data_IF_576674924151
#
_entry.id   IF_576674924151
#
_cell.length_a   1.000
_cell.length_b   1.000
_cell.length_c   1.000
_cell.angle_alpha   90.00
_cell.angle_beta   90.00
_cell.angle_gamma   90.00
#
_symmetry.space_group_name_H-M   'P 1'
#
loop_
_entity.id
_entity.type
_entity.pdbx_description
1 polymer ?
#
# COMPACT_ATOMS: atom_id res chain seq x y z
N UNK A 1 9.64 44.53 26.66
CA UNK A 1 10.33 43.94 25.21
C UNK A 1 10.97 44.92 24.29
N UNK A 2 12.03 44.36 23.61
CA UNK A 2 12.76 45.78 23.27
C UNK A 2 12.34 45.98 21.59
N UNK A 3 11.95 46.91 21.34
CA UNK A 3 10.97 47.16 19.74
C UNK A 3 11.55 46.74 18.71
N UNK A 4 12.98 46.70 18.65
CA UNK A 4 13.72 45.71 17.86
C UNK A 4 13.59 44.36 17.64
N UNK A 5 13.00 43.16 18.99
CA UNK A 5 12.68 41.86 19.17
C UNK A 5 11.56 41.73 18.54
N UNK A 6 10.69 42.62 18.68
CA UNK A 6 8.89 42.57 18.22
C UNK A 6 9.39 42.62 16.56
N UNK A 7 9.84 43.41 16.29
CA UNK A 7 9.67 43.63 14.53
C UNK A 7 9.87 42.59 13.98
N UNK A 8 11.91 41.83 14.55
CA UNK A 8 12.02 40.71 14.40
C UNK A 8 11.31 39.48 14.12
N UNK A 9 10.50 39.10 15.67
CA UNK A 9 9.53 38.01 15.29
C UNK A 9 8.32 37.98 14.30
N UNK A 10 8.06 39.28 14.06
CA UNK A 10 6.92 39.43 13.10
C UNK A 10 7.32 39.39 11.44
N UNK A 11 8.69 40.00 11.56
CA UNK A 11 9.36 39.68 10.23
C UNK A 11 9.36 37.77 9.77
N UNK A 12 10.06 37.59 10.98
CA UNK A 12 10.19 36.18 10.90
C UNK A 12 8.84 35.42 10.73
N UNK A 13 7.86 35.29 11.77
CA UNK A 13 6.51 35.39 11.13
C UNK A 13 5.85 35.09 10.20
N UNK A 14 6.29 36.08 9.26
CA UNK A 14 5.54 36.83 8.21
C UNK A 14 6.16 36.10 7.15
N UNK A 15 7.59 35.92 7.05
CA UNK A 15 8.55 35.09 5.95
C UNK A 15 8.14 33.05 6.06
N UNK A 16 7.34 32.86 7.49
CA UNK A 16 7.69 31.96 7.86
C UNK A 16 5.93 31.45 6.70
N UNK A 17 5.00 32.39 7.43
CA UNK A 17 3.97 32.21 6.61
C UNK A 17 4.06 31.97 5.12
N UNK A 18 4.74 33.18 4.52
CA UNK A 18 4.30 33.19 3.25
C UNK A 18 5.32 32.18 2.47
N UNK A 19 6.08 31.43 2.95
CA UNK A 19 6.76 30.47 2.65
C UNK A 19 5.70 28.74 2.95
N UNK A 20 5.03 28.72 3.61
CA UNK A 20 4.24 27.81 3.90
C UNK A 20 2.76 28.12 2.91
N UNK A 21 2.41 29.15 2.71
CA UNK A 21 1.78 29.17 1.62
C UNK A 21 1.64 29.14 0.01
N UNK A 22 3.17 29.55 -0.47
CA UNK A 22 3.91 29.40 -1.38
C UNK A 22 4.04 27.40 -1.74
N UNK A 23 4.47 26.80 -0.68
CA UNK A 23 4.75 25.57 -0.52
C UNK A 23 2.87 24.91 -0.69
N UNK A 24 2.39 25.25 -0.30
CA UNK A 24 1.14 24.64 -0.28
C UNK A 24 0.23 24.95 -1.47
N UNK A 25 0.73 26.21 -1.89
CA UNK A 25 0.16 26.60 -3.15
C UNK A 25 0.91 25.67 -4.12
N UNK A 26 2.51 25.40 -4.27
CA UNK A 26 2.77 25.12 -5.25
C UNK A 26 2.34 23.32 -4.79
N UNK A 27 2.31 22.09 -4.14
CA UNK A 27 1.68 21.51 -3.82
C UNK A 27 0.37 21.04 -3.96
N UNK A 28 -0.53 22.19 -3.79
CA UNK A 28 -2.11 21.92 -4.48
C UNK A 28 -2.44 22.01 -6.19
N UNK A 29 -1.12 22.90 -6.24
CA UNK A 29 -1.07 22.85 -8.06
C UNK A 29 -0.45 21.70 -8.61
N UNK A 30 0.23 21.00 -8.03
CA UNK A 30 1.36 19.49 -8.58
C UNK A 30 0.03 18.47 -8.18
N UNK A 31 0.02 18.37 -7.11
CA UNK A 31 -1.52 17.07 -6.91
C UNK A 31 -2.81 17.25 -8.70
N UNK A 32 -3.27 18.72 -8.74
CA UNK A 32 -3.83 18.66 -9.47
C UNK A 32 -3.87 18.23 -11.03
N UNK A 33 -1.85 18.97 -11.54
CA UNK A 33 -1.42 18.05 -12.79
C UNK A 33 -1.35 16.89 -12.27
N UNK A 34 -1.00 16.11 -11.47
CA UNK A 34 -0.69 14.48 -11.49
C UNK A 34 -2.25 13.97 -11.37
N UNK A 35 -3.16 14.44 -10.82
CA UNK A 35 -4.01 13.46 -11.20
C UNK A 35 -5.11 13.34 -12.52
N UNK A 36 -4.69 14.76 -13.51
CA UNK A 36 -4.90 14.66 -14.61
C UNK A 36 -4.15 13.83 -15.52
N UNK A 37 -2.63 13.85 -15.22
CA UNK A 37 -1.50 12.82 -16.03
C UNK A 37 -1.31 11.48 -15.84
N UNK A 38 -2.00 11.49 -14.23
CA UNK A 38 -2.35 9.78 -14.23
C UNK A 38 -3.74 9.35 -13.68
N UNK A 39 -4.06 9.27 -14.28
CA UNK A 39 -5.24 8.48 -14.17
C UNK A 39 -5.75 6.97 -13.88
N UNK A 40 -6.78 6.32 -13.00
CA UNK A 40 -6.47 5.43 -12.44
C UNK A 40 -6.63 4.17 -13.68
N UNK A 41 -5.87 3.04 -13.55
CA UNK A 41 -5.90 2.00 -14.67
C UNK A 41 -6.95 0.97 -13.64
N UNK A 42 -7.73 0.32 -15.01
CA UNK A 42 -9.05 -0.24 -13.90
C UNK A 42 -10.06 0.56 -13.14
N UNK A 43 -10.88 -0.29 -12.04
CA UNK A 43 -11.98 0.10 -11.89
C UNK A 43 -12.05 1.09 -10.42
N UNK A 44 -12.79 1.58 -10.29
CA UNK A 44 -13.59 1.95 -8.84
C UNK A 44 -14.65 1.08 -8.50
N UNK A 45 -14.65 1.01 -7.60
CA UNK A 45 -15.46 -0.51 -6.88
C UNK A 45 -16.09 -0.49 -5.70
N UNK A 46 -17.66 -0.37 -5.05
CA UNK A 46 -17.49 0.06 -4.00
C UNK A 46 -17.52 -0.96 -3.26
N UNK A 47 -17.13 -0.54 -1.61
CA UNK A 47 -16.48 -1.49 -1.42
C UNK A 47 -17.20 -1.62 0.30
N UNK A 48 -18.50 -1.16 0.29
CA UNK A 48 -19.49 -0.65 1.58
C UNK A 48 -19.49 0.81 2.39
N UNK A 49 -19.78 2.04 1.28
CA UNK A 49 -20.21 2.95 0.72
C UNK A 49 -19.00 3.73 1.09
N UNK A 50 -17.67 3.27 0.48
CA UNK A 50 -16.62 4.17 -0.02
C UNK A 50 -16.11 3.42 -1.35
N UNK A 51 -15.59 4.36 -2.11
CA UNK A 51 -15.01 3.34 -3.13
C UNK A 51 -13.69 3.15 -3.51
N UNK A 52 -13.01 1.83 -3.62
CA UNK A 52 -11.73 1.28 -3.91
C UNK A 52 -11.53 0.92 -5.24
N UNK A 53 -10.26 1.64 -5.31
CA UNK A 53 -9.57 1.37 -7.00
C UNK A 53 -9.31 -0.30 -6.85
N UNK A 54 -9.85 -1.13 -8.06
CA UNK A 54 -9.16 -2.29 -8.22
C UNK A 54 -8.68 -2.51 -9.73
N UNK A 55 -7.39 -2.59 -9.77
CA UNK A 55 -6.96 -3.19 -10.95
C UNK A 55 -6.49 -4.81 -11.56
N UNK A 56 -6.55 -5.38 -12.42
CA UNK A 56 -7.11 -6.69 -12.31
C UNK A 56 -6.50 -6.93 -14.03
N UNK A 57 -5.82 -7.91 -14.21
CA UNK A 57 -5.06 -8.38 -15.54
C UNK A 57 -5.15 -9.83 -15.80
N UNK A 58 -4.55 -10.57 -16.66
CA UNK A 58 -4.98 -11.79 -16.92
C UNK A 58 -6.32 -12.60 -16.64
N UNK A 59 -6.54 -13.69 -17.17
CA UNK A 59 -7.88 -14.30 -17.28
C UNK A 59 -7.29 -15.88 -16.36
N UNK A 60 -8.32 -16.34 -15.68
CA UNK A 60 -7.99 -17.90 -15.22
C UNK A 60 -8.59 -17.92 -13.78
N UNK A 61 -8.58 -18.87 -13.38
CA UNK A 61 -8.55 -19.14 -11.73
C UNK A 61 -7.16 -19.85 -10.99
N UNK A 62 -7.09 -19.60 -9.77
CA UNK A 62 -7.80 -19.18 -8.93
C UNK A 62 -7.00 -17.68 -9.75
N UNK A 63 -8.09 -16.60 -9.06
CA UNK A 63 -7.82 -15.11 -8.96
C UNK A 63 -6.33 -14.67 -7.97
N UNK A 64 -5.53 -14.16 -8.13
CA UNK A 64 -4.74 -13.65 -6.89
C UNK A 64 -5.01 -12.49 -6.79
N UNK A 65 -4.90 -12.01 -5.67
CA UNK A 65 -5.21 -10.65 -5.01
C UNK A 65 -3.83 -10.47 -4.77
N UNK A 66 -3.36 -9.01 -5.00
CA UNK A 66 -2.27 -8.54 -4.09
C UNK A 66 -2.58 -7.46 -3.43
N UNK A 67 -1.61 -7.59 -1.89
CA UNK A 67 -1.96 -6.78 -0.62
C UNK A 67 -0.55 -5.85 -0.39
N UNK A 68 -0.50 -5.17 -0.50
CA UNK A 68 0.01 -3.84 -0.55
C UNK A 68 1.29 -3.44 0.57
N UNK A 69 2.51 -3.24 0.68
CA UNK A 69 3.57 -2.62 1.67
C UNK A 69 2.50 -1.91 2.57
N UNK A 70 2.63 -1.46 3.48
CA UNK A 70 2.33 -0.26 4.57
C UNK A 70 2.94 0.82 3.40
N UNK A 71 2.22 2.09 3.78
CA UNK A 71 1.99 3.98 2.50
C UNK A 71 2.02 3.57 1.70
N UNK A 72 2.30 1.81 0.67
CA UNK A 72 2.33 1.81 -1.03
C UNK A 72 0.73 1.79 -1.57
N UNK A 73 1.01 1.88 -2.27
CA UNK A 73 -0.63 1.01 -3.12
C UNK A 73 -0.24 0.30 -4.21
N UNK A 74 -1.54 -0.36 -5.43
CA UNK A 74 -1.26 -1.09 -5.71
C UNK A 74 -0.02 -0.90 -6.95
N UNK A 75 0.21 -0.07 -7.31
CA UNK A 75 1.56 0.14 -8.65
C UNK A 75 2.86 -0.03 -7.58
N UNK A 76 2.71 -0.46 -6.52
CA UNK A 76 4.12 -1.39 -6.06
C UNK A 76 4.45 -2.65 -6.67
N UNK A 77 3.28 -3.33 -7.21
CA UNK A 77 2.73 -4.44 -7.20
C UNK A 77 3.78 -4.62 -9.23
N UNK A 78 3.94 -3.74 -9.74
CA UNK A 78 3.61 -3.28 -11.16
C UNK A 78 4.67 -4.83 -12.11
N UNK A 79 5.80 -4.89 -11.72
CA UNK A 79 6.70 -6.47 -12.14
C UNK A 79 5.77 -7.36 -11.92
N UNK A 80 5.45 -7.67 -10.19
CA UNK A 80 4.71 -8.87 -9.90
C UNK A 80 3.34 -9.13 -10.67
N UNK A 81 2.33 -8.33 -11.02
CA UNK A 81 1.22 -8.09 -11.50
C UNK A 81 1.35 -8.47 -13.07
N UNK A 82 2.25 -7.84 -13.41
CA UNK A 82 2.50 -8.18 -15.31
C UNK A 82 3.33 -9.55 -15.41
N UNK A 83 3.91 -10.52 -14.44
CA UNK A 83 4.30 -11.47 -14.73
C UNK A 83 3.49 -12.39 -14.45
N UNK A 84 2.34 -12.15 -13.32
CA UNK A 84 1.21 -13.30 -12.89
C UNK A 84 0.27 -13.31 -13.45
N UNK A 85 0.15 -12.26 -14.33
CA UNK A 85 -1.30 -11.90 -15.15
C UNK A 85 -1.12 -12.99 -16.35
N UNK A 86 0.23 -13.23 -16.89
CA UNK A 86 0.52 -14.25 -18.03
C UNK A 86 -0.15 -15.72 -17.45
N UNK A 87 -0.11 -16.26 -16.50
CA UNK A 87 -0.20 -17.33 -15.51
C UNK A 87 -1.86 -17.27 -15.00
N UNK A 88 -2.34 -16.54 -14.69
CA UNK A 88 -3.87 -16.27 -14.17
C UNK A 88 -4.60 -14.93 -14.43
N UNK A 89 -5.46 -14.98 -13.71
CA UNK A 89 -5.73 -13.56 -13.26
C UNK A 89 -5.38 -13.34 -12.04
N UNK A 90 -5.13 -11.75 -12.16
CA UNK A 90 -4.39 -10.92 -10.79
C UNK A 90 -4.90 -9.62 -10.54
N UNK A 91 -5.15 -9.30 -9.43
CA UNK A 91 -5.67 -8.18 -9.11
C UNK A 91 -5.44 -7.42 -7.96
N UNK A 92 -5.02 -6.21 -8.08
CA UNK A 92 -4.32 -5.38 -7.07
C UNK A 92 -5.23 -4.49 -6.72
N UNK A 93 -5.18 -4.00 -5.21
CA UNK A 93 -6.04 -3.21 -5.36
C UNK A 93 -5.88 -2.07 -4.22
N UNK A 94 -6.15 -0.52 -4.12
CA UNK A 94 -5.45 0.37 -3.43
C UNK A 94 -6.21 0.73 -1.98
N UNK A 95 -6.11 0.40 -0.55
CA UNK A 95 -6.56 0.28 0.88
C UNK A 95 -7.26 1.90 1.07
N UNK A 96 -8.44 2.02 1.79
CA UNK A 96 -9.08 3.19 1.86
C UNK A 96 -7.96 4.22 2.10
N UNK A 97 -8.15 5.46 1.82
CA UNK A 97 -7.35 6.45 1.68
C UNK A 97 -5.55 6.22 0.98
N UNK A 98 -5.53 5.68 0.55
CA UNK A 98 -4.49 5.26 -0.40
C UNK A 98 -4.33 5.19 -1.75
N UNK A 99 -3.62 5.75 -2.61
CA UNK A 99 -3.62 5.85 -4.15
C UNK A 99 -4.73 6.25 -4.84
N UNK A 100 -5.77 5.56 -5.61
CA UNK A 100 -6.78 6.51 -5.93
C UNK A 100 -7.64 6.27 -5.07
N UNK A 101 -8.50 5.27 -4.07
CA UNK A 101 -9.19 5.04 -3.33
C UNK A 101 -9.34 6.42 -2.65
N UNK A 102 -11.10 6.03 -2.24
CA UNK A 102 -11.98 7.30 -1.40
C UNK A 102 -10.66 6.82 -0.04
N UNK A 103 -10.93 7.69 1.60
CA UNK A 103 -11.14 7.79 2.27
C UNK A 103 -12.36 7.01 3.12
N UNK A 104 -12.43 6.09 3.28
CA UNK A 104 -13.62 5.72 4.52
C UNK A 104 -13.63 6.77 5.72
N UNK A 105 -14.72 6.92 6.59
CA UNK A 105 -15.33 7.74 7.14
C UNK A 105 -14.19 7.42 8.20
N UNK A 106 -13.43 6.57 9.05
CA UNK A 106 -12.77 6.26 10.10
C UNK A 106 -11.53 6.32 9.72
N UNK A 107 -10.07 6.54 10.89
CA UNK A 107 -9.27 6.08 10.91
C UNK A 107 -9.21 5.07 10.11
N UNK A 108 -7.78 4.68 9.97
CA UNK A 108 -7.26 3.26 9.61
C UNK A 108 -7.24 2.31 11.12
N UNK A 109 -8.24 1.16 10.67
CA UNK A 109 -7.93 0.00 12.02
C UNK A 109 -7.98 -1.17 10.56
N UNK A 110 -7.01 -2.26 11.26
CA UNK A 110 -6.11 -3.51 10.65
C UNK A 110 -7.39 -4.33 10.72
N UNK A 111 -8.72 -4.14 11.70
CA UNK A 111 -9.63 -5.08 11.76
C UNK A 111 -10.69 -5.21 10.60
N UNK A 112 -10.69 -3.66 10.05
CA UNK A 112 -11.88 -3.67 8.80
C UNK A 112 -11.08 -3.84 7.36
N UNK A 113 -9.71 -4.21 7.32
CA UNK A 113 -9.32 -4.10 6.00
C UNK A 113 -10.16 -5.32 5.67
N UNK A 114 -9.91 -6.91 6.07
CA UNK A 114 -10.77 -7.65 5.50
C UNK A 114 -12.37 -7.73 5.22
N UNK A 115 -12.55 -7.00 6.07
CA UNK A 115 -14.20 -7.07 5.23
C UNK A 115 -14.38 -6.02 4.01
N UNK A 116 -13.52 -4.96 4.27
CA UNK A 116 -13.90 -4.16 3.14
C UNK A 116 -13.10 -4.48 1.68
N UNK A 117 -12.04 -5.72 2.06
CA UNK A 117 -11.41 -6.12 0.90
C UNK A 117 -12.34 -7.73 0.18
N UNK A 118 -13.50 -8.27 1.20
CA UNK A 118 -14.19 -8.96 0.99
C UNK A 118 -15.66 -8.41 0.38
N UNK A 119 -16.04 -7.30 0.43
CA UNK A 119 -16.82 -6.03 0.42
C UNK A 119 -16.80 -6.15 -1.55
N UNK A 120 -15.42 -5.70 -1.74
CA UNK A 120 -14.67 -4.86 -2.69
C UNK A 120 -14.55 -6.23 -3.99
N UNK A 121 -14.35 -7.47 -3.44
CA UNK A 121 -14.36 -8.66 -4.23
C UNK A 121 -15.71 -9.34 -5.05
N UNK A 122 -16.55 -8.68 -3.84
CA UNK A 122 -17.68 -9.28 -3.95
C UNK A 122 -18.71 -8.47 -4.89
N UNK A 123 -18.29 -7.47 -4.61
CA UNK A 123 -19.44 -5.78 -5.85
C UNK A 123 -18.73 -6.15 -7.51
N UNK A 124 -17.30 -6.39 -6.95
CA UNK A 124 -16.31 -6.56 -8.78
C UNK A 124 -16.29 -8.21 -9.01
N UNK A 125 -17.82 -8.84 -8.58
CA UNK A 125 -17.56 -10.47 -9.01
C UNK A 125 -16.53 -11.08 -9.23
N UNK A 126 -15.34 -10.83 -8.21
CA UNK A 126 -14.34 -11.61 -8.87
C UNK A 126 -13.97 -13.24 -8.34
N UNK A 127 -13.62 -14.32 -8.95
CA UNK A 127 -14.04 -15.77 -8.69
C UNK A 127 -13.39 -16.03 -7.30
N UNK A 128 -13.89 -17.04 -6.73
CA UNK A 128 -13.25 -17.69 -5.29
C UNK A 128 -13.32 -18.76 -5.36
N UNK A 129 -12.61 -19.72 -4.73
CA UNK A 129 -11.75 -18.69 -3.65
C UNK A 129 -10.42 -18.21 -4.79
N UNK A 130 -9.78 -16.79 -3.77
CA UNK A 130 -8.42 -16.25 -4.31
C UNK A 130 -7.40 -17.03 -3.43
N UNK A 131 -6.06 -16.24 -4.63
CA UNK A 131 -4.88 -16.42 -3.88
C UNK A 131 -4.28 -15.36 -3.44
N UNK A 132 -4.11 -15.08 -1.98
CA UNK A 132 -3.86 -13.86 -1.50
C UNK A 132 -2.47 -13.83 -1.40
N UNK A 133 -1.40 -13.06 -1.58
CA UNK A 133 -0.44 -12.38 -1.80
C UNK A 133 -0.15 -11.22 -1.39
N UNK A 134 0.58 -11.19 -0.11
CA UNK A 134 0.95 -9.90 0.96
C UNK A 134 2.36 -9.38 0.94
N UNK A 135 3.04 -8.28 0.88
CA UNK A 135 4.07 -7.83 1.17
C UNK A 135 4.33 -6.93 2.79
N UNK A 136 5.07 -7.19 3.42
CA UNK A 136 5.32 -6.53 4.97
C UNK A 136 4.15 -6.60 5.73
N UNK A 137 3.53 -5.45 5.99
CA UNK A 137 2.06 -4.89 6.40
C UNK A 137 1.27 -5.48 5.66
N UNK A 138 1.32 -5.72 4.69
CA UNK A 138 0.34 -6.23 3.62
C UNK A 138 -0.14 -7.78 3.63
N UNK A 139 1.25 -8.44 4.04
CA UNK A 139 1.26 -10.02 4.60
C UNK A 139 0.31 -10.21 5.86
N UNK A 140 0.58 -9.37 6.73
CA UNK A 140 0.00 -9.46 8.25
C UNK A 140 -2.06 -9.51 7.73
N UNK A 141 -2.16 -8.48 6.65
CA UNK A 141 -3.37 -8.47 6.41
C UNK A 141 -4.06 -9.70 5.64
N UNK A 142 -3.21 -9.85 5.07
CA UNK A 142 -3.86 -10.93 3.73
C UNK A 142 -3.91 -12.39 4.98
N UNK A 143 -3.17 -11.94 5.66
CA UNK A 143 -3.36 -13.41 6.84
C UNK A 143 -4.74 -13.27 7.79
N UNK A 144 -5.26 -12.10 8.19
CA UNK A 144 -5.98 -11.33 8.61
C UNK A 144 -7.41 -11.76 7.88
N UNK A 145 -7.08 -11.70 6.47
CA UNK A 145 -8.40 -12.09 5.54
C UNK A 145 -8.16 -13.45 5.60
N UNK A 146 -7.78 -14.30 4.76
CA UNK A 146 -7.57 -15.54 5.59
C UNK A 146 -8.19 -16.43 6.46
N UNK A 147 -7.51 -15.43 7.52
CA UNK A 147 -8.33 -16.60 8.87
C UNK A 147 -9.83 -15.98 8.88
N UNK A 148 -10.30 -14.94 8.56
CA UNK A 148 -11.53 -14.35 8.37
C UNK A 148 -12.61 -15.02 7.25
N UNK A 149 -11.88 -15.49 6.68
CA UNK A 149 -12.57 -15.73 5.38
C UNK A 149 -12.01 -16.98 4.56
N UNK A 150 -11.86 -18.35 5.14
CA UNK A 150 -11.18 -19.07 5.05
C UNK A 150 -11.53 -19.84 3.79
N UNK A 151 -13.00 -20.20 3.61
CA UNK A 151 -13.50 -20.38 2.34
C UNK A 151 -13.18 -19.75 0.66
N UNK A 152 -13.24 -18.80 1.12
CA UNK A 152 -12.95 -17.82 -0.20
C UNK A 152 -11.38 -17.26 -0.51
N UNK A 153 -9.94 -18.36 0.49
CA UNK A 153 -8.86 -18.36 0.47
C UNK A 153 -8.31 -19.51 -0.26
N UNK A 154 -7.66 -19.86 -0.94
CA UNK A 154 -7.39 -21.30 -1.65
C UNK A 154 -5.95 -20.94 -1.23
N UNK A 155 -4.86 -20.16 -1.45
CA UNK A 155 -3.21 -20.09 -0.55
C UNK A 155 -3.03 -18.82 0.32
N UNK A 156 -1.96 -18.84 1.30
CA UNK A 156 -1.38 -17.74 1.05
C UNK A 156 0.20 -17.36 0.32
N UNK A 157 0.21 -16.22 0.20
CA UNK A 157 2.23 -15.71 -0.18
C UNK A 157 2.56 -14.97 0.79
N UNK A 158 3.23 -14.80 1.66
CA UNK A 158 3.24 -13.95 2.74
C UNK A 158 5.29 -13.35 1.94
N UNK A 159 5.19 -12.18 1.69
CA UNK A 159 6.84 -11.36 1.27
C UNK A 159 6.59 -10.92 2.67
N UNK A 160 7.84 -11.69 3.28
CA UNK A 160 8.67 -10.57 4.42
C UNK A 160 7.45 -10.31 5.33
N UNK A 161 6.83 -10.76 5.89
CA UNK A 161 6.01 -10.93 6.43
C UNK A 161 6.69 -9.98 8.04
N UNK A 162 5.58 -9.12 8.84
CA UNK A 162 6.32 -8.90 9.91
C UNK A 162 6.11 -9.72 11.48
N UNK A 163 7.00 -9.70 12.12
CA UNK A 163 6.46 -10.44 13.73
C UNK A 163 6.82 -11.90 13.34
N UNK A 164 6.32 -12.73 14.24
CA UNK A 164 6.68 -14.58 13.96
C UNK A 164 6.79 -14.83 12.85
N UNK A 165 6.13 -15.00 11.85
CA UNK A 165 6.16 -15.15 10.43
C UNK A 165 7.37 -14.97 9.68
N UNK A 166 7.97 -13.74 10.15
CA UNK A 166 9.75 -13.41 9.10
C UNK A 166 9.96 -12.43 9.55
N UNK A 167 11.17 -12.79 9.35
CA UNK A 167 12.61 -11.60 9.88
C UNK A 167 12.40 -10.22 9.25
N UNK A 168 11.52 -10.25 9.25
CA UNK A 168 11.27 -8.61 8.74
C UNK A 168 12.02 -7.57 9.72
N UNK A 169 13.11 -7.14 10.09
CA UNK A 169 13.55 -5.64 10.47
C UNK A 169 13.29 -4.47 9.93
N UNK A 170 12.08 -4.60 9.43
CA UNK A 170 11.69 -3.07 8.09
C UNK A 170 11.86 -1.52 9.33
N UNK A 171 12.89 -1.25 9.14
CA UNK A 171 13.28 0.22 9.72
C UNK A 171 12.23 1.34 9.50
N UNK A 172 11.15 1.43 10.85
CA UNK A 172 10.04 2.13 10.70
C UNK A 172 10.56 3.59 11.12
N UNK A 173 10.40 4.32 10.25
CA UNK A 173 10.37 5.90 10.35
C UNK A 173 9.86 6.44 11.96
N UNK A 174 10.73 7.42 12.43
CA UNK A 174 10.51 7.44 14.12
C UNK A 174 8.93 8.18 13.81
N UNK A 175 8.39 7.85 15.24
CA UNK A 175 6.88 8.20 15.22
C UNK A 175 6.97 9.97 14.86
N UNK A 176 7.45 10.83 15.27
CA UNK A 176 7.65 12.16 15.07
C UNK A 176 7.43 12.26 13.63
N UNK A 177 8.30 11.92 13.06
CA UNK A 177 8.56 11.76 11.42
C UNK A 177 7.05 11.39 11.13
N UNK A 178 6.76 10.38 11.54
CA UNK A 178 5.20 9.54 11.00
C UNK A 178 3.96 10.74 10.96
N UNK A 179 4.16 11.39 12.35
CA UNK A 179 3.07 12.26 12.82
C UNK A 179 3.40 13.81 12.30
N UNK A 180 4.69 14.15 11.67
CA UNK A 180 4.85 15.12 10.78
C UNK A 180 4.39 15.16 9.33
N UNK A 181 4.36 14.22 9.02
CA UNK A 181 4.65 13.64 7.30
C UNK A 181 3.57 14.31 6.46
N UNK A 182 2.50 14.37 7.09
CA UNK A 182 1.08 14.99 6.59
C UNK A 182 0.76 16.56 6.45
N UNK A 183 1.35 16.95 7.24
CA UNK A 183 2.01 18.39 7.92
C UNK A 183 2.82 19.14 6.98
N UNK A 184 4.34 18.22 6.32
CA UNK A 184 5.26 18.79 5.96
C UNK A 184 4.84 18.14 4.57
N UNK A 185 3.84 17.11 3.93
CA UNK A 185 3.50 17.19 2.68
C UNK A 185 2.74 18.18 1.99
N UNK A 186 1.71 18.39 3.11
CA UNK A 186 0.67 20.00 2.69
C UNK A 186 1.70 21.15 2.56
N UNK A 187 2.34 21.68 3.51
CA UNK A 187 4.10 22.58 3.05
C UNK A 187 4.14 22.50 1.92
N UNK A 188 4.53 21.62 1.10
CA UNK A 188 5.02 20.99 0.24
C UNK A 188 6.82 20.54 0.19
N UNK A 189 7.22 20.46 1.37
CA UNK A 189 8.22 20.11 1.80
C UNK A 189 9.11 18.60 1.36
N UNK A 190 8.13 17.64 1.84
CA UNK A 190 8.35 16.31 1.17
C UNK A 190 8.79 16.44 -0.27
N UNK A 191 7.84 16.98 -0.96
CA UNK A 191 7.87 16.69 -2.44
C UNK A 191 9.24 17.56 -2.63
N UNK A 192 9.75 18.92 -2.81
CA UNK A 192 10.87 19.66 -2.70
C UNK A 192 11.84 19.00 -2.14
N UNK A 193 11.98 18.27 -1.13
CA UNK A 193 13.28 17.52 -0.93
C UNK A 193 13.13 16.07 -1.58
N UNK A 194 12.15 15.74 -2.82
CA UNK A 194 12.17 14.25 -3.31
C UNK A 194 13.05 12.97 -1.86
N UNK A 195 12.20 13.48 -0.74
CA UNK A 195 13.00 11.91 0.43
C UNK A 195 12.04 10.68 0.55
N UNK A 196 10.61 10.62 -0.29
CA UNK A 196 10.10 9.98 -0.41
C UNK A 196 9.77 8.47 -1.35
N UNK A 197 10.83 9.31 -2.48
CA UNK A 197 10.41 8.63 -3.84
C UNK A 197 11.75 7.80 -4.25
N UNK A 198 12.95 7.74 -3.59
CA UNK A 198 14.08 7.27 -3.80
C UNK A 198 14.01 5.59 -4.08
N UNK A 199 13.13 5.12 -4.16
CA UNK A 199 12.86 2.81 -4.39
C UNK A 199 11.85 2.97 -5.35
N UNK A 200 11.52 4.18 -5.94
CA UNK A 200 9.75 3.74 -6.89
C UNK A 200 11.30 3.83 -8.73
N UNK A 201 12.41 3.86 -8.57
CA UNK A 201 13.10 3.69 -9.97
C UNK A 201 12.92 2.88 -10.68
N UNK A 202 13.41 2.02 -10.01
CA UNK A 202 13.12 0.48 -10.86
C UNK A 202 11.97 -0.22 -11.06
N UNK A 203 10.74 0.58 -10.68
CA UNK A 203 9.49 -0.16 -11.21
C UNK A 203 9.24 0.38 -12.64
N UNK A 204 8.41 -0.68 -13.56
CA UNK A 204 7.83 -0.01 -15.16
C UNK A 204 7.16 1.17 -15.05
N UNK A 205 7.33 1.82 -16.24
CA UNK A 205 6.72 3.29 -16.47
C UNK A 205 5.49 2.87 -16.70
N UNK A 206 4.08 3.40 -16.56
CA UNK A 206 4.08 4.50 -15.44
C UNK A 206 3.97 4.18 -14.39
N UNK A 207 4.23 2.98 -13.70
CA UNK A 207 4.19 2.84 -12.10
C UNK A 207 4.79 3.74 -11.50
N UNK A 208 6.44 3.45 -11.41
CA UNK A 208 7.35 4.52 -10.99
C UNK A 208 6.98 5.81 -10.83
N UNK A 209 6.47 6.38 -11.96
CA UNK A 209 5.47 8.07 -12.28
C UNK A 209 4.56 8.08 -11.16
N UNK A 210 3.70 6.77 -11.11
CA UNK A 210 2.38 6.62 -10.53
C UNK A 210 2.65 6.81 -8.50
N UNK A 211 3.46 5.81 -8.13
CA UNK A 211 4.07 5.56 -7.02
C UNK A 211 4.43 6.97 -6.31
N UNK A 212 5.63 7.17 -6.98
CA UNK A 212 6.26 9.00 -7.11
C UNK A 212 5.12 9.88 -5.89
N UNK A 213 4.24 10.01 -7.33
CA UNK A 213 3.43 11.32 -7.32
C UNK A 213 2.56 10.76 -5.86
N UNK A 214 1.75 9.79 -5.50
CA UNK A 214 1.42 9.23 -4.69
C UNK A 214 1.64 9.60 -2.98
N UNK A 215 2.74 9.16 -3.12
CA UNK A 215 3.51 9.36 -1.87
C UNK A 215 4.44 10.17 -1.34
N UNK A 216 4.20 11.49 -2.28
CA UNK A 216 4.27 12.91 -2.05
C UNK A 216 2.72 13.25 -1.97
N UNK A 217 1.42 13.29 -1.56
CA UNK A 217 0.02 13.59 -1.65
C UNK A 217 -0.29 13.36 -0.34
N UNK A 218 -0.61 14.54 0.50
CA UNK A 218 -0.65 14.49 2.09
C UNK A 218 -1.97 13.79 2.75
N UNK A 219 -3.06 13.45 1.37
CA UNK A 219 -4.24 12.31 1.56
C UNK A 219 -3.59 11.08 1.84
N UNK A 220 -2.68 10.72 1.09
CA UNK A 220 -2.33 9.70 0.43
C UNK A 220 -0.77 9.04 2.65
N UNK A 221 -0.18 10.24 2.54
CA UNK A 221 0.58 10.11 3.62
C UNK A 221 -0.44 10.08 5.31
N UNK A 222 -1.38 11.25 4.99
CA UNK A 222 -2.24 11.14 6.37
C UNK A 222 -2.61 9.41 6.66
N UNK A 223 -2.89 8.83 5.45
CA UNK A 223 -3.57 7.30 5.74
C UNK A 223 -2.13 6.82 6.14
N UNK A 224 -0.62 6.37 5.28
CA UNK A 224 -0.10 6.09 5.28
C UNK A 224 0.86 6.18 6.74
N UNK A 225 0.74 7.39 7.69
CA UNK A 225 0.88 7.70 8.67
C UNK A 225 0.01 6.66 9.89
N UNK A 226 -1.17 6.66 9.44
CA UNK A 226 -2.34 5.93 10.55
C UNK A 226 -2.22 4.04 10.25
N UNK A 227 -1.56 3.84 8.92
CA UNK A 227 -0.83 2.58 8.66
C UNK A 227 0.01 2.40 10.03
N UNK A 228 1.21 2.99 10.20
CA UNK A 228 2.63 3.03 10.94
C UNK A 228 2.17 3.39 12.29
N UNK A 229 1.46 3.86 12.75
CA UNK A 229 1.19 4.37 13.60
C UNK A 229 0.29 2.94 14.74
N UNK A 230 -0.57 2.13 13.55
CA UNK A 230 -0.87 0.60 14.15
C UNK A 230 -0.21 -0.41 13.62
N UNK A 231 0.58 -0.26 13.39
CA UNK A 231 1.69 -1.34 12.82
C UNK A 231 1.56 -2.12 13.78
N UNK A 232 2.03 -2.44 15.04
CA UNK A 232 2.32 -3.35 16.23
C UNK A 232 1.10 -3.94 16.39
N UNK A 233 -0.25 -3.42 16.31
CA UNK A 233 -1.98 -3.76 16.72
C UNK A 233 -2.05 -4.64 15.34
N UNK A 234 -1.49 -4.05 14.36
CA UNK A 234 -1.61 -5.43 13.16
C UNK A 234 -0.88 -6.59 12.93
N UNK A 235 0.36 -6.27 13.76
CA UNK A 235 1.17 -7.61 13.78
C UNK A 235 0.44 -8.13 14.86
N UNK A 236 0.07 -7.64 15.91
CA UNK A 236 -0.48 -8.81 17.12
C UNK A 236 -1.45 -9.55 16.47
N UNK A 237 -2.39 -8.93 15.69
CA UNK A 237 -3.75 -9.41 15.33
C UNK A 237 -3.29 -10.57 14.51
N UNK A 238 -2.44 -10.27 13.53
CA UNK A 238 -2.35 -11.49 12.62
C UNK A 238 -1.14 -12.20 12.92
N UNK A 239 -0.47 -12.49 14.16
CA UNK A 239 -0.08 -13.34 14.89
C UNK A 239 -0.95 -14.26 15.70
N UNK A 240 -1.72 -13.62 16.37
CA UNK A 240 -3.39 -13.61 17.17
C UNK A 240 -4.15 -14.90 16.30
N UNK A 241 -4.32 -14.59 14.73
CA UNK A 241 -5.01 -15.16 13.40
C UNK A 241 -4.75 -16.78 13.72
N UNK A 242 -6.12 -17.50 13.54
CA UNK A 242 -5.91 -18.77 13.43
C UNK A 242 -6.75 -19.16 11.87
N UNK A 243 -5.84 -19.55 10.97
CA UNK A 243 -5.47 -20.46 9.79
C UNK A 243 -6.24 -21.54 9.88
N UNK A 244 -6.79 -21.90 8.86
CA UNK A 244 -7.42 -23.04 8.71
C UNK A 244 -6.37 -24.26 8.79
N UNK A 245 -6.26 -25.62 8.99
CA UNK A 245 -5.53 -26.69 8.78
C UNK A 245 -5.49 -26.97 7.40
N UNK A 246 -4.24 -26.91 7.00
CA UNK A 246 -4.03 -27.69 5.86
C UNK A 246 -3.75 -26.41 4.48
N UNK A 247 -4.35 -25.48 4.70
CA UNK A 247 -4.28 -23.96 4.04
C UNK A 247 -2.84 -23.74 3.75
N UNK A 248 -2.64 -24.07 2.06
CA UNK A 248 -1.16 -23.63 1.71
C UNK A 248 -0.62 -22.55 1.88
N UNK A 249 0.63 -22.24 2.94
CA UNK A 249 1.24 -20.76 3.07
C UNK A 249 2.81 -20.83 2.17
N UNK A 250 2.99 -19.95 1.74
CA UNK A 250 4.45 -20.03 1.36
C UNK A 250 4.95 -18.61 1.94
N UNK A 251 5.79 -18.81 2.42
CA UNK A 251 6.90 -17.53 3.46
C UNK A 251 7.76 -17.38 1.85
N UNK A 252 8.64 -16.09 1.49
CA UNK A 252 9.42 -15.27 0.36
C UNK A 252 9.83 -14.55 1.39
N UNK A 253 11.39 -14.75 1.25
CA UNK A 253 11.91 -13.80 2.02
C UNK A 253 12.77 -13.00 0.72
N UNK A 254 12.92 -12.00 0.79
CA UNK A 254 13.30 -11.11 -0.37
C UNK A 254 14.14 -9.85 -0.01
N UNK A 255 15.67 -9.23 -0.32
CA UNK A 255 16.54 -8.72 0.30
C UNK A 255 15.58 -6.97 -0.01
N UNK A 256 15.75 -6.43 0.83
CA UNK A 256 16.00 -4.40 1.02
C UNK A 256 14.81 -4.35 2.63
N UNK A 257 15.31 -3.42 2.81
CA UNK A 257 14.99 -2.38 3.87
C UNK A 257 13.84 -1.61 3.72
N UNK A 258 13.72 -1.52 2.28
CA UNK A 258 12.54 -0.51 1.72
C UNK A 258 11.64 -0.84 1.20
N UNK A 259 10.54 -0.12 1.83
CA UNK A 259 9.45 -0.78 1.42
C UNK A 259 9.05 -1.05 0.16
N UNK A 260 9.07 0.50 -0.36
CA UNK A 260 8.99 0.99 -2.03
C UNK A 260 9.76 -0.14 -2.76
N UNK A 261 11.32 -0.16 -2.26
CA UNK A 261 11.90 -0.45 -3.33
C UNK A 261 11.65 -2.05 -3.15
N UNK A 262 11.32 -2.97 -1.98
CA UNK A 262 11.27 -4.02 -2.14
C UNK A 262 10.82 -4.85 -2.91
N UNK A 263 9.66 -3.98 -4.04
CA UNK A 263 9.03 -4.86 -5.33
C UNK A 263 9.11 -4.04 -6.28
N UNK A 264 10.14 -3.03 -6.30
CA UNK A 264 10.67 -2.56 -7.00
C UNK A 264 11.40 -2.89 -7.64
N UNK A 265 12.28 -3.68 -6.87
CA UNK A 265 13.21 -4.48 -7.62
C UNK A 265 13.25 -5.94 -8.24
N UNK A 266 13.92 -6.04 -9.52
CA UNK A 266 13.24 -6.55 -10.75
C UNK A 266 13.64 -8.18 -10.40
N UNK A 267 14.83 -8.88 -9.27
CA UNK A 267 14.76 -9.73 -8.64
C UNK A 267 13.69 -10.13 -7.62
N UNK A 268 13.70 -9.78 -7.17
CA UNK A 268 12.56 -10.12 -5.64
C UNK A 268 11.68 -10.07 -6.65
N UNK A 269 10.52 -8.89 -7.37
CA UNK A 269 9.28 -9.34 -8.11
C UNK A 269 9.44 -10.64 -8.59
N UNK A 270 10.23 -11.53 -9.18
CA UNK A 270 10.48 -12.64 -9.89
C UNK A 270 10.48 -13.61 -8.91
N UNK A 271 11.39 -13.42 -7.82
CA UNK A 271 11.28 -14.41 -6.43
C UNK A 271 9.86 -14.66 -6.10
N UNK A 272 9.12 -13.46 -6.02
CA UNK A 272 7.43 -13.38 -5.56
C UNK A 272 6.67 -14.02 -6.38
N UNK A 273 7.13 -13.50 -7.44
CA UNK A 273 6.31 -13.98 -9.25
C UNK A 273 5.71 -15.88 -9.11
N UNK A 274 7.17 -16.42 -9.04
CA UNK A 274 7.51 -17.64 -8.77
C UNK A 274 6.79 -18.27 -7.72
N UNK A 275 6.79 -17.89 -6.16
CA UNK A 275 6.12 -18.42 -5.21
C UNK A 275 4.81 -17.98 -5.44
N UNK A 276 4.41 -17.07 -6.09
CA UNK A 276 3.15 -17.40 -6.38
C UNK A 276 2.18 -18.04 -7.79
N UNK A 277 3.09 -18.05 -8.37
CA UNK A 277 2.84 -19.36 -9.44
C UNK A 277 2.78 -20.78 -8.90
N UNK A 278 3.73 -21.19 -8.22
CA UNK A 278 4.05 -22.54 -7.32
C UNK A 278 2.57 -22.34 -6.53
N UNK A 279 1.81 -21.00 -5.60
CA UNK A 279 0.85 -21.30 -5.04
C UNK A 279 -0.45 -21.75 -5.84
N UNK A 280 -0.73 -20.88 -7.01
CA UNK A 280 -1.56 -21.49 -8.01
C UNK A 280 -1.56 -22.54 -8.57
N UNK A 281 -0.68 -22.83 -8.71
CA UNK A 281 -0.77 -24.43 -9.55
C UNK A 281 -0.97 -25.38 -8.25
N UNK A 282 -0.78 -25.24 -6.77
CA UNK A 282 -1.24 -26.20 -5.63
C UNK A 282 -2.54 -25.56 -5.51
N UNK A 283 -3.35 -24.77 -5.80
CA UNK A 283 -4.39 -24.37 -5.15
C UNK A 283 -5.11 -24.97 -6.93
N UNK A 284 -4.75 -25.30 -8.16
CA UNK A 284 -5.60 -25.79 -8.81
C UNK A 284 -5.55 -27.26 -8.66
N UNK A 285 -4.31 -28.00 -8.23
CA UNK A 285 -4.61 -29.38 -7.96
C UNK A 285 -5.20 -29.91 -6.98
N UNK A 286 -6.26 -29.30 -6.16
CA UNK A 286 -7.04 -29.47 -4.59
C UNK A 286 -8.21 -28.91 -5.10
N UNK A 287 -8.51 -28.34 -6.42
CA UNK A 287 -10.01 -28.05 -7.07
C UNK A 287 -10.48 -29.43 -7.99
#
# INVERSE_FOLDING_TARGET
VYPAARRVLVITGVVLLLLVLIGATYQGVATALERRRFPHPGRMVDAGGHQLHLYCQGQGTPTVVLEAPATTMSAAWAWVQMDVAKLTRVCSYDRAGLGWSEAGDAPFAPEAVAPELNALLSTAAEPRPVVMAGAELGAALATLFAARYPNDTAALVLVNPPGAFGRNTASLPSAKFVAASPWLARAGVLRAMRTLSAGTGELPQPAAGILRTFLNRPDHLTRGAGELARWDDTVMLSEAAVLPRGMPVTQVEVEGQDRVALLANRRNAQDVSDAIAGAVRRARSRQ
#
